data_IF_281675722498
#
_entry.id   IF_281675722498
#
_cell.length_a   1.000
_cell.length_b   1.000
_cell.length_c   1.000
_cell.angle_alpha   90.00
_cell.angle_beta   90.00
_cell.angle_gamma   90.00
#
_symmetry.space_group_name_H-M   'P 1'
#
loop_
_entity.id
_entity.type
_entity.pdbx_description
1 polymer ?
#
# COMPACT_ATOMS: atom_id res chain seq x y z
N UNK A 1 -20.34 -13.19 5.69
CA UNK A 1 -19.10 -14.49 5.75
C UNK A 1 -18.15 -13.43 4.60
N UNK A 2 -16.87 -12.92 5.13
CA UNK A 2 -16.34 -12.27 3.42
C UNK A 2 -15.50 -13.51 3.29
N UNK A 3 -15.30 -13.28 1.55
CA UNK A 3 -15.06 -14.37 1.01
C UNK A 3 -13.06 -14.25 1.10
N UNK A 4 -12.69 -15.44 0.34
CA UNK A 4 -11.36 -15.56 0.18
C UNK A 4 -10.81 -14.92 -1.36
N UNK A 5 -9.92 -14.08 -1.32
CA UNK A 5 -9.54 -13.23 -2.68
C UNK A 5 -8.48 -13.72 -3.02
N UNK A 6 -8.71 -13.75 -4.25
CA UNK A 6 -7.34 -14.59 -5.34
C UNK A 6 -6.52 -13.61 -6.20
N UNK A 7 -6.23 -13.39 -6.46
CA UNK A 7 -5.51 -12.59 -7.47
C UNK A 7 -5.82 -13.05 -9.04
N UNK A 8 -6.27 -12.20 -10.15
CA UNK A 8 -6.10 -12.96 -11.56
C UNK A 8 -5.36 -13.16 -12.66
N UNK A 9 -3.71 -13.26 -12.39
CA UNK A 9 -2.64 -12.95 -12.87
C UNK A 9 -3.06 -14.67 -13.89
N UNK A 10 -3.70 -15.66 -13.25
CA UNK A 10 -3.83 -16.82 -13.95
C UNK A 10 -4.89 -17.04 -14.25
N UNK A 11 -5.87 -16.48 -14.41
CA UNK A 11 -7.31 -16.54 -14.77
C UNK A 11 -7.45 -16.52 -16.20
N UNK A 12 -8.38 -17.58 -16.22
CA UNK A 12 -8.35 -17.65 -18.28
C UNK A 12 -10.00 -17.92 -18.22
N UNK A 13 -10.71 -17.19 -19.05
CA UNK A 13 -10.22 -15.73 -19.54
C UNK A 13 -9.55 -14.96 -19.03
N UNK A 14 -9.14 -13.90 -19.42
CA UNK A 14 -8.87 -12.41 -18.33
C UNK A 14 -9.71 -12.18 -18.22
N UNK A 15 -9.79 -11.56 -16.46
CA UNK A 15 -10.75 -10.50 -15.89
C UNK A 15 -11.76 -9.70 -16.50
N UNK A 16 -10.64 -8.91 -17.02
CA UNK A 16 -11.80 -7.97 -17.95
C UNK A 16 -12.39 -8.05 -19.06
N UNK A 17 -12.12 -9.00 -19.64
CA UNK A 17 -13.56 -9.78 -20.25
C UNK A 17 -14.14 -10.45 -19.96
N UNK A 18 -14.54 -11.07 -18.63
CA UNK A 18 -15.91 -11.61 -18.19
C UNK A 18 -16.86 -10.63 -17.77
N UNK A 19 -18.08 -11.52 -18.28
CA UNK A 19 -19.46 -11.25 -17.60
C UNK A 19 -19.65 -12.05 -16.58
N UNK A 20 -21.01 -11.23 -16.09
CA UNK A 20 -21.88 -11.91 -15.13
C UNK A 20 -22.65 -13.26 -15.74
N UNK A 21 -22.43 -14.26 -15.61
CA UNK A 21 -22.75 -15.87 -15.26
C UNK A 21 -22.17 -16.40 -17.24
N UNK A 22 -20.55 -15.35 -16.78
CA UNK A 22 -19.45 -16.36 -17.18
C UNK A 22 -18.56 -17.46 -16.79
N UNK A 23 -17.93 -18.32 -17.67
CA UNK A 23 -16.97 -19.39 -16.68
C UNK A 23 -15.71 -19.07 -16.99
N UNK A 24 -15.25 -19.15 -15.69
CA UNK A 24 -13.41 -18.70 -15.79
C UNK A 24 -12.79 -20.28 -15.42
N UNK A 25 -11.29 -20.07 -15.62
CA UNK A 25 -10.57 -20.91 -14.73
C UNK A 25 -9.48 -20.54 -13.96
N UNK A 26 -9.15 -20.77 -12.80
CA UNK A 26 -8.14 -19.77 -11.81
C UNK A 26 -7.61 -21.01 -11.74
N UNK A 27 -5.99 -20.57 -12.43
CA UNK A 27 -5.05 -21.75 -12.64
C UNK A 27 -3.37 -21.29 -11.99
N UNK A 28 -2.47 -21.82 -12.52
CA UNK A 28 -1.16 -21.04 -11.54
C UNK A 28 -0.75 -21.68 -10.45
N UNK A 29 -0.43 -20.45 -9.47
CA UNK A 29 0.24 -20.13 -8.34
C UNK A 29 -1.35 -20.15 -7.34
N UNK A 30 -2.28 -19.32 -8.28
CA UNK A 30 -3.34 -19.19 -7.22
C UNK A 30 -4.04 -20.21 -7.23
N UNK A 31 -4.69 -20.56 -8.46
CA UNK A 31 -5.22 -22.11 -8.24
C UNK A 31 -4.98 -23.10 -7.41
N UNK A 32 -3.28 -23.15 -7.58
CA UNK A 32 -3.12 -24.46 -6.29
C UNK A 32 -3.27 -23.81 -5.34
N UNK A 33 -2.81 -22.55 -4.84
CA UNK A 33 -3.60 -22.21 -3.11
C UNK A 33 -4.31 -22.62 -3.05
N UNK A 34 -5.47 -22.46 -3.58
CA UNK A 34 -6.93 -22.35 -3.67
C UNK A 34 -7.17 -23.54 -3.79
N UNK A 35 -7.09 -24.26 -4.36
CA UNK A 35 -7.55 -25.76 -4.84
C UNK A 35 -6.56 -26.63 -3.37
N UNK A 36 -5.32 -26.75 -3.15
CA UNK A 36 -4.65 -27.48 -2.98
C UNK A 36 -4.47 -26.91 -1.30
N UNK A 37 -3.89 -25.86 -0.67
CA UNK A 37 -3.86 -25.41 0.69
C UNK A 37 -5.11 -24.92 1.17
N UNK A 38 -5.99 -23.99 0.72
CA UNK A 38 -7.15 -23.76 1.24
C UNK A 38 -8.29 -24.79 1.01
N UNK A 39 -7.94 -25.76 0.11
CA UNK A 39 -8.90 -26.96 -0.21
C UNK A 39 -10.41 -26.28 -0.61
N UNK A 40 -10.52 -25.21 -1.39
CA UNK A 40 -11.84 -24.95 -1.46
C UNK A 40 -11.99 -25.24 -2.79
N UNK A 41 -13.60 -25.76 -2.47
CA UNK A 41 -14.56 -27.09 -3.69
C UNK A 41 -15.80 -26.52 -4.13
N UNK A 42 -16.15 -27.39 -5.03
CA UNK A 42 -17.40 -26.82 -5.94
C UNK A 42 -18.63 -26.73 -4.27
N UNK A 43 -19.30 -25.40 -4.71
CA UNK A 43 -20.60 -24.23 -4.16
C UNK A 43 -19.93 -23.30 -3.26
N UNK A 44 -18.63 -23.62 -2.95
CA UNK A 44 -18.20 -22.35 -2.20
C UNK A 44 -17.71 -21.17 -2.99
N UNK A 45 -17.94 -20.04 -2.30
CA UNK A 45 -17.26 -18.53 -3.04
C UNK A 45 -15.96 -18.11 -2.87
N UNK A 46 -15.62 -17.53 -3.76
CA UNK A 46 -13.98 -16.71 -4.00
C UNK A 46 -14.48 -15.48 -4.52
N UNK A 47 -13.67 -14.40 -3.94
CA UNK A 47 -13.41 -13.04 -5.07
C UNK A 47 -12.22 -13.33 -5.85
N UNK A 48 -12.36 -12.98 -7.30
CA UNK A 48 -11.11 -12.81 -7.99
C UNK A 48 -10.77 -10.90 -7.96
N UNK A 49 -9.68 -10.90 -7.94
CA UNK A 49 -9.45 -9.13 -8.28
C UNK A 49 -7.87 -9.23 -9.18
N UNK A 50 -7.83 -8.01 -10.14
CA UNK A 50 -6.97 -7.31 -10.85
C UNK A 50 -5.90 -6.42 -10.22
N UNK A 51 -6.13 -6.31 -8.89
CA UNK A 51 -5.12 -5.82 -8.02
C UNK A 51 -5.03 -4.47 -8.30
N UNK A 52 -6.21 -3.74 -9.48
CA UNK A 52 -6.97 -2.52 -9.93
C UNK A 52 -7.49 -1.51 -9.53
N UNK A 53 -8.29 -3.06 -8.99
CA UNK A 53 -10.05 -2.46 -8.60
C UNK A 53 -10.74 -3.19 -9.26
N UNK A 54 -10.49 -4.19 -9.88
CA UNK A 54 -11.91 -4.95 -10.72
C UNK A 54 -11.65 -6.07 -9.85
N UNK A 55 -13.27 -6.47 -9.28
CA UNK A 55 -13.50 -8.20 -8.32
C UNK A 55 -14.56 -8.61 -9.23
N UNK A 56 -14.63 -9.77 -9.07
CA UNK A 56 -15.75 -10.80 -9.69
C UNK A 56 -15.70 -11.69 -7.97
N UNK A 57 -16.81 -11.71 -7.84
CA UNK A 57 -17.47 -12.56 -7.09
C UNK A 57 -17.63 -13.58 -7.41
N UNK A 58 -17.42 -15.09 -7.37
CA UNK A 58 -17.10 -16.20 -7.96
C UNK A 58 -18.03 -17.50 -7.49
N UNK A 59 -18.71 -18.18 -7.74
CA UNK A 59 -19.02 -19.60 -7.68
C UNK A 59 -18.17 -20.38 -7.88
N UNK A 60 -17.47 -21.10 -6.77
CA UNK A 60 -16.57 -22.57 -7.49
C UNK A 60 -17.29 -23.86 -8.34
N UNK A 61 -17.73 -23.86 -9.59
CA UNK A 61 -18.36 -24.98 -9.85
C UNK A 61 -17.42 -26.15 -9.45
N UNK A 62 -16.66 -26.10 -9.74
CA UNK A 62 -15.98 -27.19 -9.62
C UNK A 62 -13.86 -26.80 -9.46
N UNK A 63 -13.76 -28.00 -9.11
CA UNK A 63 -11.82 -28.01 -8.22
C UNK A 63 -11.32 -29.17 -8.62
N UNK A 64 -9.38 -29.09 -9.16
CA UNK A 64 -9.05 -29.87 -8.60
C UNK A 64 -7.19 -29.83 -7.93
N UNK A 65 -6.65 -30.61 -8.59
CA UNK A 65 -5.17 -30.06 -7.49
C UNK A 65 -4.53 -29.10 -7.62
N UNK A 66 -5.12 -27.87 -9.24
CA UNK A 66 -4.23 -27.21 -9.51
C UNK A 66 -4.81 -26.00 -9.60
N UNK A 67 -6.04 -26.13 -9.92
CA UNK A 67 -7.10 -25.21 -10.41
C UNK A 67 -8.36 -24.77 -10.02
N UNK A 68 -9.42 -23.82 -10.05
CA UNK A 68 -10.40 -23.71 -9.98
C UNK A 68 -11.45 -23.61 -10.83
N UNK A 69 -12.64 -24.43 -11.34
CA UNK A 69 -13.77 -23.75 -12.27
C UNK A 69 -14.85 -22.79 -11.59
N UNK A 70 -14.88 -21.40 -12.15
CA UNK A 70 -15.41 -20.82 -11.45
C UNK A 70 -16.33 -20.23 -12.54
N UNK A 71 -17.73 -19.66 -12.07
CA UNK A 71 -18.74 -19.06 -12.66
C UNK A 71 -19.16 -17.38 -11.83
N UNK A 72 -19.04 -16.51 -12.69
CA UNK A 72 -19.11 -14.84 -12.46
C UNK A 72 -20.22 -14.40 -11.78
N UNK A 73 -20.38 -14.38 -10.45
CA UNK A 73 -21.89 -14.25 -9.78
C UNK A 73 -22.00 -12.67 -10.28
N UNK A 74 -20.84 -12.23 -9.78
CA UNK A 74 -20.70 -10.39 -9.96
C UNK A 74 -19.46 -9.94 -10.01
N UNK A 75 -19.96 -8.56 -10.57
CA UNK A 75 -18.22 -7.89 -11.45
C UNK A 75 -18.85 -6.63 -10.76
N UNK A 76 -17.69 -5.73 -10.18
CA UNK A 76 -17.68 -4.68 -9.61
C UNK A 76 -16.41 -3.63 -9.79
N UNK A 77 -16.46 -3.07 -10.09
CA UNK A 77 -15.30 -2.09 -10.28
C UNK A 77 -15.40 -0.96 -9.33
N UNK A 78 -14.48 -1.52 -8.03
CA UNK A 78 -14.62 -0.58 -6.79
C UNK A 78 -14.08 0.64 -6.79
N UNK A 79 -14.12 1.88 -6.47
CA UNK A 79 -13.67 3.26 -6.65
C UNK A 79 -12.13 3.36 -6.41
N UNK A 80 -11.53 4.16 -7.03
CA UNK A 80 -10.00 4.37 -6.37
C UNK A 80 -9.48 5.12 -5.20
N UNK A 81 -8.75 4.65 -4.32
CA UNK A 81 -8.80 5.04 -3.15
C UNK A 81 -8.41 6.63 -2.93
N UNK A 82 -9.53 7.31 -2.48
CA UNK A 82 -8.86 9.00 -1.76
C UNK A 82 -9.39 9.41 -0.44
N UNK A 83 -8.34 9.94 -0.37
CA UNK A 83 -6.78 9.95 -0.49
C UNK A 83 -5.94 9.28 -0.67
N UNK A 84 -4.95 9.10 -2.16
CA UNK A 84 -4.28 8.21 -2.10
C UNK A 84 -2.96 8.73 -1.19
N UNK A 85 -3.16 7.74 -0.26
CA UNK A 85 -1.76 7.62 0.62
C UNK A 85 -0.12 6.87 0.45
N UNK A 86 0.33 7.35 0.16
CA UNK A 86 1.93 7.19 -0.41
C UNK A 86 2.60 6.99 0.58
N UNK A 87 3.47 5.81 0.89
CA UNK A 87 4.15 5.40 1.91
C UNK A 87 5.70 5.83 1.69
N UNK A 88 6.94 6.49 2.08
CA UNK A 88 7.89 6.49 1.62
C UNK A 88 8.81 5.68 2.64
N UNK A 89 9.12 4.30 2.63
CA UNK A 89 9.53 3.77 3.73
C UNK A 89 11.22 3.83 3.17
N UNK A 90 11.43 4.17 4.46
CA UNK A 90 13.38 3.81 4.43
C UNK A 90 13.78 2.73 4.35
N UNK A 91 15.12 2.26 4.00
CA UNK A 91 15.35 0.50 4.13
C UNK A 91 15.42 0.69 5.53
N UNK A 92 15.40 -0.42 5.94
CA UNK A 92 15.35 -1.03 7.52
C UNK A 92 16.08 -2.88 7.55
N UNK A 93 16.95 -2.78 8.34
CA UNK A 93 17.37 -3.94 8.97
C UNK A 93 16.69 -4.92 9.47
N UNK A 94 16.64 -5.98 9.25
CA UNK A 94 15.53 -7.16 9.91
C UNK A 94 14.35 -7.45 9.70
N UNK A 95 13.98 -7.10 8.73
CA UNK A 95 12.63 -7.27 8.06
C UNK A 95 11.82 -5.87 8.42
N UNK A 96 12.02 -4.94 9.09
CA UNK A 96 11.04 -3.94 9.88
C UNK A 96 10.57 -2.97 9.04
N UNK A 97 11.23 -3.01 7.42
CA UNK A 97 10.59 -1.93 6.57
C UNK A 97 9.56 -3.24 5.93
N UNK A 98 10.01 -3.85 5.53
CA UNK A 98 8.90 -5.35 5.09
C UNK A 98 7.72 -5.52 6.17
N UNK A 99 7.92 -5.71 7.29
CA UNK A 99 6.79 -4.92 8.18
C UNK A 99 6.07 -4.12 8.11
N UNK A 100 6.56 -2.77 7.83
CA UNK A 100 6.05 -1.55 7.53
C UNK A 100 5.24 -1.93 6.25
N UNK A 101 5.86 -2.16 5.11
CA UNK A 101 4.84 -2.38 3.59
C UNK A 101 3.70 -3.33 4.31
N UNK A 102 4.05 -4.51 4.67
CA UNK A 102 3.00 -5.78 5.36
C UNK A 102 1.87 -5.05 5.83
N UNK A 103 1.98 -4.10 6.92
CA UNK A 103 1.27 -3.28 7.78
C UNK A 103 0.41 -2.41 7.46
N UNK A 104 1.49 -1.39 6.73
CA UNK A 104 0.57 -0.35 6.29
C UNK A 104 -0.62 -0.73 4.61
N UNK A 105 -0.12 -1.76 4.41
CA UNK A 105 -1.20 -2.50 2.94
C UNK A 105 -2.42 -3.02 3.51
N UNK A 106 -2.00 -3.94 4.93
CA UNK A 106 -3.82 -3.82 5.83
C UNK A 106 -4.37 -2.88 5.88
N UNK A 107 -3.63 -1.85 6.27
CA UNK A 107 -4.22 -0.66 6.61
C UNK A 107 -5.12 0.00 5.57
N UNK A 108 -4.50 -0.33 4.31
CA UNK A 108 -4.98 0.63 3.61
C UNK A 108 -4.71 1.83 2.68
N UNK A 109 -2.54 1.59 2.51
CA UNK A 109 -1.60 2.13 1.47
C UNK A 109 -1.98 1.73 0.05
N UNK A 110 -1.62 2.84 -0.71
CA UNK A 110 -1.91 2.68 -2.07
C UNK A 110 -0.68 2.94 -3.04
N UNK A 111 0.27 3.35 -2.39
CA UNK A 111 1.65 3.39 -2.97
C UNK A 111 2.60 3.52 -1.86
N UNK A 112 4.39 3.01 -2.12
CA UNK A 112 5.10 2.41 -1.16
C UNK A 112 6.15 2.94 -2.33
N UNK A 113 7.10 3.49 -1.89
CA UNK A 113 8.35 3.87 -2.28
C UNK A 113 9.21 4.08 -1.45
N UNK A 114 10.35 2.94 -1.63
CA UNK A 114 11.61 2.97 -0.88
C UNK A 114 12.86 3.85 -0.84
N UNK A 115 13.02 4.01 0.28
CA UNK A 115 13.67 5.18 -0.02
C UNK A 115 15.33 4.72 0.64
N UNK A 116 16.40 5.03 0.37
CA UNK A 116 17.69 4.98 0.82
C UNK A 116 18.49 5.83 1.55
N UNK A 117 17.71 6.36 2.27
CA UNK A 117 18.25 7.62 3.67
C UNK A 117 19.92 7.15 3.55
N UNK A 118 20.19 8.18 4.10
CA UNK A 118 21.69 8.59 4.28
C UNK A 118 22.34 7.53 5.71
N UNK A 119 21.43 7.38 6.81
CA UNK A 119 21.53 6.59 7.85
C UNK A 119 21.07 5.67 7.40
N UNK A 120 20.29 4.84 6.38
CA UNK A 120 19.90 3.54 6.27
C UNK A 120 21.38 2.61 6.35
N UNK A 121 21.43 1.55 7.09
CA UNK A 121 22.25 0.45 6.61
C UNK A 121 22.24 -0.56 5.88
N UNK A 122 20.64 -0.55 5.23
CA UNK A 122 20.80 -1.40 4.48
C UNK A 122 20.63 -0.64 2.86
N UNK A 123 21.56 -1.02 2.12
CA UNK A 123 21.67 -0.67 0.89
C UNK A 123 21.30 -1.51 -0.37
N UNK A 124 20.53 -0.98 -1.42
CA UNK A 124 19.86 -1.30 -2.54
C UNK A 124 20.19 -0.33 -3.95
N UNK A 125 21.85 -1.17 -4.59
CA UNK A 125 21.99 -0.58 -5.29
C UNK A 125 21.87 -1.85 -6.67
N UNK A 126 22.23 -1.41 -7.71
CA UNK A 126 22.80 -2.23 -8.77
C UNK A 126 21.00 -3.08 -8.95
N UNK A 127 21.53 -4.63 -9.00
CA UNK A 127 20.56 -6.08 -8.82
C UNK A 127 19.87 -6.04 -7.72
N UNK A 128 20.59 -5.44 -6.46
CA UNK A 128 19.47 -5.38 -5.30
C UNK A 128 18.50 -5.04 -5.59
N UNK A 129 18.58 -3.63 -5.72
CA UNK A 129 17.31 -2.83 -5.97
C UNK A 129 15.79 -3.70 -6.64
N UNK A 130 16.56 -4.01 -7.88
CA UNK A 130 15.31 -5.46 -8.10
C UNK A 130 14.90 -6.08 -7.32
N UNK A 131 15.89 -6.75 -6.87
CA UNK A 131 15.52 -7.92 -5.95
C UNK A 131 14.33 -7.20 -4.59
N UNK A 132 14.96 -6.10 -3.85
CA UNK A 132 14.17 -5.75 -2.87
C UNK A 132 13.15 -4.88 -3.37
N UNK A 133 12.96 -4.34 -3.93
CA UNK A 133 11.43 -3.92 -4.69
C UNK A 133 10.60 -5.62 -5.31
N UNK A 134 11.03 -6.39 -5.73
CA UNK A 134 10.27 -7.23 -6.00
C UNK A 134 9.78 -8.02 -4.73
N UNK A 135 10.84 -8.19 -3.80
CA UNK A 135 10.69 -8.73 -2.24
C UNK A 135 9.22 -7.92 -1.73
N UNK A 136 9.25 -6.28 -2.05
CA UNK A 136 8.24 -5.64 -1.05
C UNK A 136 7.02 -6.09 -2.11
N UNK A 137 7.53 -5.71 -3.47
CA UNK A 137 5.65 -6.32 -4.24
C UNK A 137 4.93 -7.49 -3.66
N UNK A 138 6.03 -8.45 -3.39
CA UNK A 138 5.44 -9.89 -2.95
C UNK A 138 4.54 -9.55 -1.02
N UNK A 139 5.36 -8.57 -0.59
CA UNK A 139 4.51 -8.22 0.63
C UNK A 139 3.30 -7.43 0.26
N UNK A 140 3.28 -6.75 -0.11
CA UNK A 140 2.16 -6.02 -0.72
C UNK A 140 1.17 -7.09 -1.02
N UNK A 141 1.65 -7.57 -1.99
CA UNK A 141 0.39 -8.26 -2.82
C UNK A 141 0.05 -9.85 -1.57
N UNK A 142 1.01 -10.09 -0.77
CA UNK A 142 0.20 -11.33 0.59
C UNK A 142 -0.81 -10.62 1.03
N UNK A 143 -0.33 -9.13 1.55
CA UNK A 143 -1.14 -8.29 3.00
C UNK A 143 -2.35 -8.03 1.78
N UNK A 144 -2.48 -7.54 0.96
CA UNK A 144 -3.59 -7.05 0.27
C UNK A 144 -4.40 -8.59 -0.10
N UNK A 145 -4.48 -9.68 -0.52
CA UNK A 145 -4.89 -10.72 -0.14
C UNK A 145 -5.67 -10.84 0.83
N UNK A 146 -4.88 -11.23 1.66
CA UNK A 146 -4.99 -11.22 3.63
C UNK A 146 -6.23 -10.49 4.15
N UNK A 147 -6.07 -9.04 3.76
CA UNK A 147 -7.05 -8.02 3.94
C UNK A 147 -7.94 -7.74 2.87
N UNK A 148 -8.22 -8.37 1.71
CA UNK A 148 -9.12 -8.60 0.94
C UNK A 148 -9.36 -7.28 -0.15
N UNK A 149 -7.87 -6.73 -0.30
CA UNK A 149 -8.34 -5.27 -0.71
C UNK A 149 -8.76 -6.42 -2.59
N UNK A 150 -9.33 -4.82 -3.31
CA UNK A 150 -9.27 -5.34 -4.75
C UNK A 150 -8.02 -4.50 -5.22
N UNK A 151 -7.19 -3.77 -4.58
CA UNK A 151 -6.06 -2.74 -4.86
C UNK A 151 -5.15 -3.59 -4.51
N UNK A 152 -4.14 -3.45 -5.14
CA UNK A 152 -2.78 -3.96 -4.88
C UNK A 152 -1.69 -2.83 -4.77
N UNK A 153 -0.93 -2.41 -3.27
CA UNK A 153 -0.13 -1.37 -3.54
C UNK A 153 0.78 -1.21 -4.21
N UNK A 154 1.20 0.11 -4.96
CA UNK A 154 2.29 0.13 -6.05
C UNK A 154 3.09 0.49 -5.23
N UNK A 155 4.60 -0.83 -5.53
CA UNK A 155 5.84 -0.87 -5.03
C UNK A 155 6.65 0.17 -6.18
N UNK A 156 7.07 1.32 -6.05
CA UNK A 156 7.98 2.06 -7.01
C UNK A 156 9.40 1.70 -6.73
N UNK A 157 10.67 1.94 -7.93
CA UNK A 157 11.78 2.41 -7.90
C UNK A 157 12.33 3.22 -6.19
N UNK A 158 13.08 2.62 -6.12
CA UNK A 158 14.01 3.25 -4.99
C UNK A 158 14.92 4.35 -5.07
N UNK A 159 14.38 5.61 -4.37
CA UNK A 159 15.18 6.91 -4.16
C UNK A 159 16.01 7.01 -3.42
N UNK A 160 16.72 7.81 -3.84
CA UNK A 160 18.26 8.27 -3.01
C UNK A 160 17.15 9.97 -2.22
N UNK A 161 17.52 10.46 -1.30
CA UNK A 161 17.48 11.53 -0.57
C UNK A 161 17.38 13.07 -1.36
N UNK A 162 18.33 12.87 -2.91
CA UNK A 162 17.67 14.10 -3.31
C UNK A 162 16.86 13.73 -4.46
N UNK A 163 16.65 12.60 -4.82
CA UNK A 163 15.58 12.02 -5.77
C UNK A 163 14.34 12.40 -5.15
N UNK A 164 14.23 12.21 -3.85
CA UNK A 164 12.75 11.80 -2.69
C UNK A 164 12.26 13.52 -2.81
N UNK A 165 13.57 14.57 -2.61
CA UNK A 165 13.20 16.10 -2.59
C UNK A 165 12.92 16.10 -3.33
N UNK A 166 13.40 15.85 -4.89
CA UNK A 166 12.72 16.50 -6.08
C UNK A 166 11.08 15.78 -6.24
N UNK A 167 11.17 14.70 -6.02
CA UNK A 167 9.49 14.31 -6.11
C UNK A 167 8.64 15.00 -4.97
N UNK A 168 9.11 15.24 -4.00
CA UNK A 168 8.25 15.96 -2.75
C UNK A 168 7.82 17.08 -3.14
N UNK A 169 8.97 17.83 -3.87
CA UNK A 169 8.76 19.33 -4.77
C UNK A 169 7.47 19.06 -5.56
N UNK A 170 7.50 18.03 -6.24
CA UNK A 170 6.57 17.74 -7.03
C UNK A 170 5.35 17.06 -6.76
N UNK A 171 5.15 16.59 -5.91
CA UNK A 171 3.54 15.97 -4.99
C UNK A 171 3.07 17.55 -4.36
N UNK A 172 3.69 18.30 -3.57
CA UNK A 172 3.83 19.52 -2.94
C UNK A 172 2.99 20.55 -3.93
N UNK A 173 3.70 20.47 -5.02
CA UNK A 173 3.53 21.40 -6.13
C UNK A 173 2.04 21.53 -6.55
N UNK A 174 1.85 20.01 -6.98
CA UNK A 174 0.51 19.53 -7.50
C UNK A 174 -0.21 20.15 -6.58
N UNK A 175 -0.74 20.54 -5.24
CA UNK A 175 -1.67 20.78 -4.03
C UNK A 175 -1.62 19.18 -3.34
N UNK A 176 -1.08 18.53 -3.71
CA UNK A 176 -0.70 17.18 -2.59
C UNK A 176 0.18 17.44 -1.26
N UNK A 177 0.44 16.90 -0.40
CA UNK A 177 0.98 16.91 1.14
C UNK A 177 1.72 16.08 1.45
N UNK A 178 3.15 16.41 1.92
CA UNK A 178 3.73 15.34 2.64
C UNK A 178 4.25 15.49 3.92
N UNK A 179 4.31 14.59 4.82
CA UNK A 179 4.57 14.60 5.86
C UNK A 179 5.86 13.77 6.16
N UNK A 180 7.13 14.55 7.13
CA UNK A 180 8.00 13.95 7.78
C UNK A 180 7.86 13.75 9.15
N UNK A 181 8.10 12.17 9.10
CA UNK A 181 7.51 11.49 10.55
C UNK A 181 9.18 11.61 11.27
N UNK A 182 9.08 12.60 12.43
CA UNK A 182 10.06 13.32 12.98
C UNK A 182 9.91 13.33 14.44
N UNK A 183 10.80 12.37 15.49
CA UNK A 183 10.82 12.21 16.84
C UNK A 183 11.11 13.82 17.67
N UNK A 184 11.47 14.95 17.19
CA UNK A 184 11.38 16.07 17.67
C UNK A 184 10.52 17.22 16.82
N UNK A 185 9.35 16.92 15.74
CA UNK A 185 8.54 17.81 15.30
C UNK A 185 7.80 18.15 16.72
N UNK A 186 7.42 19.49 17.05
CA UNK A 186 6.16 20.10 17.87
C UNK A 186 5.29 19.67 17.14
N UNK A 187 5.04 19.71 15.85
CA UNK A 187 3.68 19.60 15.52
C UNK A 187 2.45 18.09 15.35
N UNK A 188 1.66 17.91 15.61
CA UNK A 188 1.26 16.45 15.43
C UNK A 188 0.40 16.75 14.15
N UNK A 189 0.39 14.91 14.00
CA UNK A 189 -0.13 14.77 12.69
C UNK A 189 -1.75 14.93 12.46
N UNK A 190 -2.38 14.68 13.97
CA UNK A 190 -3.70 15.24 13.83
C UNK A 190 -4.30 16.41 13.63
N UNK A 191 -3.29 17.29 14.56
CA UNK A 191 -3.32 18.80 14.25
C UNK A 191 -3.08 19.32 13.14
N UNK A 192 -2.29 19.05 12.19
CA UNK A 192 -1.79 19.19 11.30
C UNK A 192 -3.22 18.97 9.88
N UNK A 193 -3.44 17.49 10.41
CA UNK A 193 -4.55 17.28 9.27
C UNK A 193 -5.58 18.13 9.42
N UNK A 194 -6.00 18.62 10.99
CA UNK A 194 -7.74 19.05 10.99
C UNK A 194 -7.08 20.42 10.72
N UNK A 195 -6.14 21.55 10.60
CA UNK A 195 -5.79 22.49 9.86
C UNK A 195 -6.23 22.54 8.40
N UNK A 196 -5.78 21.53 7.51
CA UNK A 196 -5.27 21.15 6.34
C UNK A 196 -7.08 21.51 5.77
N UNK A 197 -8.17 20.82 6.56
CA UNK A 197 -9.30 20.52 6.35
C UNK A 197 -9.72 21.76 6.79
N UNK A 198 -9.70 22.60 8.03
CA UNK A 198 -10.52 23.56 8.68
C UNK A 198 -10.00 24.69 7.59
N UNK A 199 -8.98 24.61 6.13
CA UNK A 199 -8.43 25.74 5.00
C UNK A 199 -9.39 25.33 3.97
N UNK A 200 -9.90 24.31 3.81
CA UNK A 200 -10.11 23.55 2.59
C UNK A 200 -11.63 24.01 2.83
N UNK A 201 -12.12 24.74 1.23
CA UNK A 201 -13.38 24.78 1.41
C UNK A 201 -14.77 23.97 1.09
N UNK A 202 -14.01 22.71 0.89
CA UNK A 202 -15.48 21.59 1.48
C UNK A 202 -14.96 20.55 2.39
N UNK A 203 -13.91 20.85 3.06
CA UNK A 203 -13.45 19.99 4.31
C UNK A 203 -12.85 19.12 4.42
N UNK A 204 -12.10 18.55 2.79
CA UNK A 204 -11.44 17.64 2.46
C UNK A 204 -9.84 17.55 2.53
N UNK A 205 -9.51 16.33 2.63
CA UNK A 205 -7.98 16.08 2.80
C UNK A 205 -7.41 16.44 1.34
N UNK A 206 -6.32 16.98 0.90
CA UNK A 206 -6.07 16.90 -0.30
C UNK A 206 -5.75 15.60 -0.80
N UNK A 207 -5.96 15.15 -2.50
CA UNK A 207 -6.17 14.16 -3.01
C UNK A 207 -5.01 13.14 -2.77
N UNK A 208 -3.42 13.72 -2.36
CA UNK A 208 -2.60 13.07 -2.66
C UNK A 208 -1.63 13.23 -1.39
N UNK A 209 -1.66 12.24 -0.37
CA UNK A 209 -0.43 12.63 1.20
C UNK A 209 0.30 11.53 0.61
N UNK A 210 1.51 12.05 1.28
CA UNK A 210 2.62 11.00 1.52
C UNK A 210 3.27 11.42 3.12
N UNK A 211 3.71 10.16 3.35
CA UNK A 211 4.13 9.87 5.16
C UNK A 211 5.51 9.24 4.61
N UNK A 212 6.35 10.12 4.91
CA UNK A 212 8.33 9.77 4.98
C UNK A 212 8.40 9.30 6.26
N UNK A 213 8.76 8.44 6.48
CA UNK A 213 9.05 7.37 7.55
C UNK A 213 10.46 6.99 7.14
N UNK A 214 11.45 7.35 8.43
CA UNK A 214 13.01 7.27 8.39
C UNK A 214 12.87 5.64 8.73
N UNK A 215 14.59 5.97 8.72
CA UNK A 215 15.28 4.15 9.46
C UNK A 215 15.40 4.48 10.66
N UNK A 216 15.76 3.37 11.54
CA UNK A 216 16.63 3.08 12.91
C UNK A 216 17.29 4.40 13.16
N UNK A 217 18.21 4.30 12.65
CA UNK A 217 18.99 5.41 12.95
C UNK A 217 18.56 6.97 12.93
N UNK A 218 17.01 7.23 13.00
CA UNK A 218 16.42 8.69 12.14
C UNK A 218 16.82 9.49 10.81
N UNK A 219 16.23 10.60 10.78
CA UNK A 219 16.45 10.96 9.12
C UNK A 219 17.60 12.24 9.79
N UNK A 220 18.73 12.54 8.83
CA UNK A 220 19.72 13.33 9.23
C UNK A 220 19.12 15.07 9.19
N UNK A 221 19.58 15.35 9.60
CA UNK A 221 19.30 17.08 9.76
C UNK A 221 19.20 17.84 8.12
N UNK A 222 20.37 17.30 7.57
CA UNK A 222 20.26 17.38 5.78
C UNK A 222 19.24 17.33 4.97
N UNK A 223 18.84 15.45 5.27
CA UNK A 223 17.77 15.12 4.78
C UNK A 223 16.38 15.65 5.28
N UNK A 224 16.06 16.50 6.25
CA UNK A 224 15.40 16.59 7.04
C UNK A 224 14.54 18.66 5.98
N UNK A 225 16.24 19.25 6.25
CA UNK A 225 15.83 20.06 5.27
C UNK A 225 15.55 20.20 4.19
N UNK A 226 16.33 19.76 3.18
CA UNK A 226 15.55 19.20 1.98
C UNK A 226 14.63 18.48 1.56
N UNK A 227 13.81 18.11 2.54
CA UNK A 227 12.26 17.77 2.46
C UNK A 227 11.48 18.66 3.31
N UNK A 228 12.05 19.72 4.09
CA UNK A 228 10.88 20.75 4.34
C UNK A 228 11.25 21.82 2.93
N UNK A 229 12.13 22.16 2.47
CA UNK A 229 12.47 23.19 1.27
C UNK A 229 11.69 22.76 0.14
N UNK A 230 11.48 21.38 -0.22
CA UNK A 230 10.70 20.97 -1.31
C UNK A 230 9.37 20.89 -0.65
N UNK A 231 8.95 21.80 0.44
CA UNK A 231 7.34 21.58 1.09
C UNK A 231 6.70 20.37 1.80
N UNK A 232 7.54 19.40 1.72
CA UNK A 232 7.34 18.26 3.41
C UNK A 232 7.17 19.40 4.75
N UNK A 233 6.03 18.78 5.38
CA UNK A 233 6.43 19.63 6.93
C UNK A 233 6.43 18.24 7.90
N UNK A 234 7.39 18.78 8.72
CA UNK A 234 7.81 17.61 9.87
C UNK A 234 6.59 17.49 10.88
N UNK A 235 6.05 16.05 11.18
CA UNK A 235 5.02 16.12 12.39
C UNK A 235 5.54 14.94 13.21
N UNK A 236 4.33 15.05 14.59
CA UNK A 236 4.94 13.88 15.36
C UNK A 236 3.93 13.01 15.58
N UNK A 237 3.97 11.96 16.23
CA UNK A 237 3.05 10.73 16.00
C UNK A 237 2.70 10.42 17.46
N UNK A 238 2.73 11.43 18.44
CA UNK A 238 2.73 11.35 19.96
C UNK A 238 4.04 11.28 20.76
N UNK A 239 3.73 11.22 21.56
CA UNK A 239 4.77 11.21 23.00
C UNK A 239 5.90 9.83 23.01
N UNK A 240 5.85 9.22 22.01
CA UNK A 240 6.75 8.18 22.00
C UNK A 240 7.37 7.89 21.21
N UNK A 241 8.63 7.18 20.93
CA UNK A 241 9.03 7.33 19.76
C UNK A 241 8.83 5.76 19.48
N UNK A 242 8.13 5.98 17.76
CA UNK A 242 7.73 4.57 17.33
C UNK A 242 8.71 3.92 16.60
N UNK A 243 8.97 2.71 16.25
CA UNK A 243 9.79 1.87 15.36
C UNK A 243 9.92 2.52 13.81
N UNK A 244 10.47 2.69 13.18
CA UNK A 244 10.32 2.87 11.62
C UNK A 244 9.30 1.49 11.28
N UNK A 245 9.38 0.60 11.34
CA UNK A 245 7.72 -0.33 10.94
C UNK A 245 6.46 0.15 11.85
N UNK A 246 6.52 0.90 12.64
CA UNK A 246 4.86 1.52 13.21
C UNK A 246 4.60 2.74 13.08
N UNK A 247 5.72 3.48 12.77
CA UNK A 247 5.72 4.82 12.18
C UNK A 247 4.24 5.35 10.85
N UNK A 248 4.71 4.66 10.39
CA UNK A 248 3.57 4.75 8.53
C UNK A 248 2.40 3.96 8.89
N UNK A 249 1.96 3.20 9.66
CA UNK A 249 0.81 2.17 10.19
C UNK A 249 0.04 3.38 11.10
N UNK A 250 0.51 4.00 12.34
CA UNK A 250 0.27 5.08 13.14
C UNK A 250 -0.52 6.55 12.16
N UNK A 251 0.75 6.56 11.41
CA UNK A 251 0.42 7.96 10.36
C UNK A 251 -0.74 7.59 9.44
N UNK A 252 -0.77 6.37 8.88
CA UNK A 252 -2.00 6.19 7.70
C UNK A 252 -2.88 6.11 8.48
N UNK A 253 -3.11 5.16 9.85
CA UNK A 253 -4.61 5.05 10.39
C UNK A 253 -4.85 6.55 10.49
N UNK A 254 -3.96 7.87 11.20
CA UNK A 254 -5.16 8.86 11.77
C UNK A 254 -5.38 9.54 9.95
N UNK A 255 -5.09 9.58 9.32
CA UNK A 255 -4.72 9.69 8.06
C UNK A 255 -6.41 9.28 7.39
N UNK A 256 -6.59 8.20 7.32
CA UNK A 256 -7.88 7.26 7.01
C UNK A 256 -8.90 7.78 7.92
N UNK A 257 -8.49 8.01 9.56
CA UNK A 257 -10.01 8.57 10.37
C UNK A 257 -9.88 9.75 9.91
N UNK A 258 -8.95 11.07 9.47
CA UNK A 258 -9.30 12.28 9.11
C UNK A 258 -10.68 12.22 7.69
N UNK A 259 -10.31 10.66 7.09
CA UNK A 259 -10.70 10.74 5.61
C UNK A 259 -12.20 10.30 5.57
N UNK A 260 -12.66 10.00 7.01
CA UNK A 260 -14.05 9.60 7.07
C UNK A 260 -14.13 7.78 6.86
N UNK A 261 -12.45 6.87 6.96
CA UNK A 261 -12.55 5.20 6.17
C UNK A 261 -12.73 4.76 7.51
N UNK A 262 -12.42 5.28 9.07
CA UNK A 262 -12.84 4.19 10.59
C UNK A 262 -13.46 5.20 11.19
#
# INVERSE_FOLDING_TARGET
MTLPVFLAEDLTPALESLSVGDSATLGGAEGRHAASVRRIGAGEWVDVVDGLGLRATCEVSGSDKSTLSLIVRELVHEDAPSPEVILVQALAKGGRDEAAVEICTEIGIDRVIPWASQRAIVQWKGPKAEKGRAKWEGVARAAAKQSRRAYVPVVEDVKDSRELASWAASLTGEAGVAFVCHEEATDSLGAALARIQESSEDGTLPARIALIVGPEGGIGAEETAQLVDAGARTIGLGDNVLRSSTAGAVALTLIRAAAGKY
#
